data_IF_005775971695
#
_entry.id   IF_005775971695
#
_cell.length_a   1.000
_cell.length_b   1.000
_cell.length_c   1.000
_cell.angle_alpha   90.00
_cell.angle_beta   90.00
_cell.angle_gamma   90.00
#
_symmetry.space_group_name_H-M   'P 1'
#
loop_
_entity.id
_entity.type
_entity.pdbx_description
1 polymer ?
#
# COMPACT_ATOMS: atom_id res chain seq x y z
N UNK A 1 15.99 6.87 12.70
CA UNK A 1 14.72 6.82 12.12
C UNK A 1 15.10 7.54 10.77
N UNK A 2 15.56 6.84 9.99
CA UNK A 2 16.51 7.93 9.24
C UNK A 2 16.13 7.26 7.33
N UNK A 3 16.14 7.66 6.46
CA UNK A 3 16.19 7.78 5.21
C UNK A 3 15.46 7.40 4.16
N UNK A 4 14.34 6.23 4.44
CA UNK A 4 13.68 5.51 3.61
C UNK A 4 12.29 6.03 2.83
N UNK A 5 11.55 7.44 3.67
CA UNK A 5 10.31 7.31 3.09
C UNK A 5 9.78 8.86 2.21
N UNK A 6 11.02 8.99 2.06
CA UNK A 6 10.94 10.62 0.94
C UNK A 6 11.41 10.10 -0.55
N UNK A 7 10.48 10.81 -1.68
CA UNK A 7 10.52 10.03 -2.92
C UNK A 7 12.17 10.23 -3.50
N UNK A 8 12.77 9.88 -4.22
CA UNK A 8 13.79 10.48 -4.61
C UNK A 8 13.52 11.72 -5.65
N UNK A 9 14.97 12.33 -6.23
CA UNK A 9 14.47 13.53 -6.83
C UNK A 9 14.00 13.23 -8.17
N UNK A 10 14.23 11.85 -8.84
CA UNK A 10 14.22 11.87 -10.08
C UNK A 10 12.18 10.85 -10.44
N UNK A 11 12.29 10.33 -8.87
CA UNK A 11 10.74 9.95 -8.60
C UNK A 11 9.90 11.37 -8.25
N UNK A 12 9.85 12.35 -7.78
CA UNK A 12 9.74 13.63 -8.29
C UNK A 12 9.09 14.41 -9.29
N UNK A 13 10.58 14.65 -9.89
CA UNK A 13 9.86 15.07 -11.49
C UNK A 13 9.05 13.82 -12.36
N UNK A 14 9.75 12.57 -12.28
CA UNK A 14 7.99 11.95 -12.73
C UNK A 14 6.95 12.04 -12.26
N UNK A 15 6.91 12.73 -11.26
CA UNK A 15 5.76 12.54 -10.38
C UNK A 15 5.04 14.04 -10.69
N UNK A 16 6.01 14.77 -11.12
CA UNK A 16 5.77 16.58 -11.47
C UNK A 16 5.15 16.40 -12.89
N UNK A 17 5.88 15.47 -13.74
CA UNK A 17 5.37 15.64 -15.24
C UNK A 17 3.71 14.58 -15.52
N UNK A 18 3.18 13.98 -14.56
CA UNK A 18 1.66 12.93 -14.38
C UNK A 18 0.59 14.52 -14.63
N UNK A 19 -0.20 14.14 -15.07
CA UNK A 19 -1.27 14.27 -15.04
C UNK A 19 -2.17 14.16 -13.97
N UNK A 20 -3.30 14.99 -13.10
CA UNK A 20 -3.55 14.50 -12.19
C UNK A 20 -4.58 13.30 -12.14
N UNK A 21 -5.10 12.77 -13.68
CA UNK A 21 -5.92 11.45 -13.74
C UNK A 21 -4.45 10.37 -13.42
N UNK A 22 -3.77 10.86 -14.64
CA UNK A 22 -2.09 9.84 -14.09
C UNK A 22 -2.21 9.51 -12.81
N UNK A 23 -1.64 10.29 -12.01
CA UNK A 23 -1.49 10.47 -10.64
C UNK A 23 -2.46 9.45 -9.83
N UNK A 24 -3.97 9.80 -10.01
CA UNK A 24 -4.92 9.19 -9.34
C UNK A 24 -5.01 7.95 -9.59
N UNK A 25 -4.53 7.20 -10.71
CA UNK A 25 -4.51 6.09 -11.56
C UNK A 25 -3.36 5.13 -10.75
N UNK A 26 -1.92 6.07 -10.34
CA UNK A 26 -0.93 5.58 -10.25
C UNK A 26 -1.16 5.25 -8.31
N UNK A 27 -1.86 6.50 -7.80
CA UNK A 27 -2.18 6.22 -6.44
C UNK A 27 -2.83 4.65 -6.12
N UNK A 28 -3.90 4.39 -7.62
CA UNK A 28 -5.27 3.31 -6.79
C UNK A 28 -4.28 2.49 -7.04
N UNK A 29 -3.42 2.01 -7.78
CA UNK A 29 -2.72 1.00 -8.45
C UNK A 29 -1.64 0.36 -7.06
N UNK A 30 -0.87 1.64 -6.06
CA UNK A 30 -0.29 1.45 -5.21
C UNK A 30 -1.37 0.93 -3.54
N UNK A 31 -2.69 1.84 -3.85
CA UNK A 31 -3.04 1.28 -2.70
C UNK A 31 -3.50 -0.16 -2.55
N UNK A 32 -4.10 -0.63 -4.03
CA UNK A 32 -4.48 -2.20 -3.96
C UNK A 32 -3.33 -3.18 -4.08
N UNK A 33 -2.10 -2.84 -4.52
CA UNK A 33 -0.80 -3.81 -4.83
C UNK A 33 -0.69 -3.52 -3.22
N UNK A 34 -0.51 -2.79 -2.24
CA UNK A 34 0.19 -2.66 -0.53
C UNK A 34 -0.82 -3.72 0.24
N UNK A 35 -2.13 -3.52 -0.04
CA UNK A 35 -3.02 -4.29 -0.02
C UNK A 35 -3.07 -5.72 -0.22
N UNK A 36 -2.82 -6.06 -0.79
CA UNK A 36 -2.42 -7.82 -1.70
C UNK A 36 -1.23 -8.22 -1.02
N UNK A 37 -0.21 -7.39 -1.07
CA UNK A 37 1.05 -7.66 -0.31
C UNK A 37 1.02 -7.86 1.00
N UNK A 38 0.15 -6.91 2.23
CA UNK A 38 -0.34 -7.01 3.44
C UNK A 38 -0.86 -8.38 3.53
N UNK A 39 -2.02 -8.86 2.50
CA UNK A 39 -3.02 -10.18 2.79
C UNK A 39 -2.18 -11.36 2.51
N UNK A 40 -1.07 -11.23 1.43
CA UNK A 40 0.13 -12.52 1.07
C UNK A 40 0.92 -12.72 2.58
N UNK A 41 1.40 -11.35 2.87
CA UNK A 41 2.02 -11.83 4.47
C UNK A 41 1.47 -12.07 5.78
N UNK A 42 0.14 -11.53 5.30
CA UNK A 42 -0.88 -12.04 6.82
C UNK A 42 -1.19 -13.44 6.81
N UNK A 43 -1.43 -14.19 5.10
CA UNK A 43 -1.37 -15.75 4.85
C UNK A 43 -0.61 -16.72 5.53
N UNK A 44 0.71 -15.93 5.18
CA UNK A 44 2.06 -16.53 5.86
C UNK A 44 2.44 -16.70 7.17
N UNK A 45 1.79 -15.46 8.13
CA UNK A 45 1.37 -15.87 9.27
C UNK A 45 0.76 -16.38 10.27
N UNK A 46 -0.46 -16.68 9.68
CA UNK A 46 -1.96 -17.04 10.01
C UNK A 46 -2.15 -17.82 9.14
N UNK A 47 -1.78 -19.01 9.15
CA UNK A 47 -2.50 -20.38 8.01
C UNK A 47 -3.07 -20.73 8.45
N UNK A 48 -3.65 -20.68 9.96
CA UNK A 48 -5.13 -21.20 9.95
C UNK A 48 -6.38 -20.61 9.82
N UNK A 49 -6.16 -18.99 9.46
CA UNK A 49 -6.96 -17.92 8.85
C UNK A 49 -7.73 -18.58 7.58
N UNK A 50 -9.11 -17.79 7.84
CA UNK A 50 -9.96 -17.82 6.56
C UNK A 50 -9.95 -16.49 6.11
N UNK A 51 -10.26 -16.84 4.49
CA UNK A 51 -9.68 -15.50 3.72
C UNK A 51 -10.38 -13.92 4.31
N UNK A 52 -11.68 -14.48 5.20
CA UNK A 52 -12.42 -13.28 5.49
C UNK A 52 -11.87 -12.69 6.44
N UNK A 53 -11.33 -13.58 7.55
CA UNK A 53 -10.25 -13.54 8.71
C UNK A 53 -9.04 -12.24 8.48
N UNK A 54 -8.29 -12.64 7.07
CA UNK A 54 -7.34 -12.08 6.82
C UNK A 54 -7.97 -10.88 5.84
N UNK A 55 -8.75 -10.46 5.43
CA UNK A 55 -9.35 -9.33 4.83
C UNK A 55 -9.96 -8.29 5.13
N UNK A 56 -10.45 -8.88 6.81
CA UNK A 56 -10.67 -7.92 8.13
C UNK A 56 -9.65 -7.59 8.42
N UNK A 57 -8.53 -8.25 8.60
CA UNK A 57 -7.07 -7.74 9.25
C UNK A 57 -6.65 -6.64 8.41
N UNK A 58 -6.19 -6.78 6.91
CA UNK A 58 -6.00 -6.00 5.89
C UNK A 58 -6.70 -5.01 5.99
N UNK A 59 -7.66 -4.71 6.24
CA UNK A 59 -8.94 -3.74 6.10
C UNK A 59 -8.33 -2.60 7.30
N UNK A 60 -8.49 -3.32 8.86
CA UNK A 60 -7.92 -2.55 9.98
C UNK A 60 -6.68 -2.32 10.31
N UNK A 61 -5.34 -2.86 9.35
CA UNK A 61 -4.40 -2.24 9.57
C UNK A 61 -3.60 -1.27 8.75
N UNK A 62 -4.83 -0.65 7.49
CA UNK A 62 -4.84 0.66 6.63
C UNK A 62 -6.03 1.56 7.26
N UNK A 63 -6.84 0.96 8.19
CA UNK A 63 -8.30 1.99 8.76
C UNK A 63 -7.24 2.31 9.94
N UNK A 64 -6.07 1.84 10.62
CA UNK A 64 -5.58 1.84 11.99
C UNK A 64 -3.89 2.63 11.63
N UNK A 65 -3.86 2.66 10.34
CA UNK A 65 -2.60 3.61 10.27
C UNK A 65 -2.53 4.89 10.42
N UNK A 66 -2.14 5.07 11.67
CA UNK A 66 -1.83 6.22 12.73
C UNK A 66 -0.53 7.30 11.21
N UNK A 67 -0.76 8.47 10.80
CA UNK A 67 0.04 9.53 10.09
C UNK A 67 1.27 9.49 11.46
#
# INVERSE_FOLDING_TARGET
MDRFDAPSKEQLEIYRRMTPAQRWQEARRLYWTLRRHKAAFLHQQHPDWTEAAVAAAVRRSFLHARS
#
